data_IF_964338380495
#
_entry.id   IF_964338380495
#
_cell.length_a   1.000
_cell.length_b   1.000
_cell.length_c   1.000
_cell.angle_alpha   90.00
_cell.angle_beta   90.00
_cell.angle_gamma   90.00
#
_symmetry.space_group_name_H-M   'P 1'
#
loop_
_entity.id
_entity.type
_entity.pdbx_description
1 polymer ?
#
# COMPACT_ATOMS: atom_id res chain seq x y z
N UNK A 1 27.89 31.65 29.91
CA UNK A 1 26.74 30.32 30.44
C UNK A 1 25.62 30.33 29.09
N UNK A 2 25.99 29.00 28.39
CA UNK A 2 24.70 28.55 27.40
C UNK A 2 24.05 28.37 28.12
N UNK A 3 22.37 28.56 27.72
CA UNK A 3 21.25 28.12 28.14
C UNK A 3 21.28 27.03 27.60
N UNK A 4 21.35 25.77 29.17
CA UNK A 4 20.98 24.35 28.68
C UNK A 4 19.32 24.40 28.10
N UNK A 5 18.60 24.82 27.87
CA UNK A 5 17.32 24.93 27.37
C UNK A 5 16.84 23.71 27.19
N UNK A 6 16.01 23.09 28.31
CA UNK A 6 15.89 22.03 28.65
C UNK A 6 13.97 21.52 27.87
N UNK A 7 14.48 20.82 26.65
CA UNK A 7 13.28 20.16 25.62
C UNK A 7 12.04 20.47 26.13
N UNK A 8 10.99 21.18 25.65
CA UNK A 8 9.88 21.59 26.32
C UNK A 8 9.22 20.26 26.62
N UNK A 9 8.46 19.96 27.19
CA UNK A 9 8.17 19.04 28.47
C UNK A 9 7.14 18.06 26.92
N UNK A 10 7.05 17.03 26.76
CA UNK A 10 6.82 16.12 25.93
C UNK A 10 5.22 15.34 26.92
N UNK A 11 4.11 16.30 26.29
CA UNK A 11 2.48 15.63 26.90
C UNK A 11 2.54 14.35 26.19
N UNK A 12 2.31 13.36 27.16
CA UNK A 12 1.87 12.13 26.85
C UNK A 12 0.95 11.57 27.51
N UNK A 13 -0.26 10.55 26.45
CA UNK A 13 -0.78 10.01 27.31
C UNK A 13 -1.29 8.90 28.05
N UNK A 14 -0.38 7.68 27.69
CA UNK A 14 -0.33 6.72 29.09
C UNK A 14 1.39 6.65 28.87
N UNK A 15 2.21 7.82 29.18
CA UNK A 15 3.50 8.05 29.33
C UNK A 15 4.46 6.67 28.79
N UNK A 16 5.42 6.66 29.82
CA UNK A 16 6.29 5.70 29.70
C UNK A 16 5.95 4.30 28.56
N UNK A 17 4.79 3.73 29.10
CA UNK A 17 3.78 2.25 28.86
C UNK A 17 3.86 2.21 26.87
N UNK A 18 3.71 3.04 26.68
CA UNK A 18 3.50 2.85 25.22
C UNK A 18 5.26 2.69 24.94
N UNK A 19 5.92 3.87 25.00
CA UNK A 19 7.49 3.41 24.28
C UNK A 19 8.29 1.99 24.91
N UNK A 20 7.75 1.30 26.06
CA UNK A 20 8.26 0.34 26.40
C UNK A 20 7.59 -0.53 25.48
N UNK A 21 6.40 -0.80 25.29
CA UNK A 21 4.92 -1.30 24.04
C UNK A 21 6.47 -1.43 23.43
N UNK A 22 6.35 -0.19 22.59
CA UNK A 22 7.20 -0.22 20.97
C UNK A 22 8.34 -0.54 21.34
N UNK A 23 9.15 -0.57 22.19
CA UNK A 23 10.39 -1.41 22.27
C UNK A 23 10.01 -2.77 22.00
N UNK A 24 9.27 -3.46 22.68
CA UNK A 24 8.84 -4.52 22.96
C UNK A 24 8.55 -5.05 21.15
N UNK A 25 7.55 -4.35 20.59
CA UNK A 25 7.19 -4.48 19.57
C UNK A 25 8.00 -4.39 18.47
N UNK A 26 9.46 -3.55 18.07
CA UNK A 26 10.27 -3.60 17.41
C UNK A 26 11.12 -4.98 17.50
N UNK A 27 11.58 -4.83 18.78
CA UNK A 27 12.51 -6.10 19.53
C UNK A 27 11.72 -7.65 18.76
N UNK A 28 10.82 -7.81 18.60
CA UNK A 28 9.71 -8.61 17.85
C UNK A 28 9.66 -8.36 16.13
N UNK A 29 9.59 -7.63 16.01
CA UNK A 29 9.57 -7.33 14.47
C UNK A 29 10.19 -8.70 13.67
N UNK A 30 9.49 -8.43 12.54
CA UNK A 30 10.05 -9.48 11.25
C UNK A 30 10.79 -8.60 10.54
N UNK A 31 12.16 -8.87 10.06
CA UNK A 31 13.02 -7.51 8.88
C UNK A 31 12.11 -7.55 7.73
N UNK A 32 12.40 -5.78 7.24
CA UNK A 32 10.91 -5.69 6.05
C UNK A 32 12.41 -5.31 4.81
N UNK A 33 12.16 -5.14 3.93
CA UNK A 33 12.69 -5.06 2.37
C UNK A 33 12.75 -3.27 2.82
N UNK A 34 13.61 -2.55 2.28
CA UNK A 34 13.52 -1.06 1.85
C UNK A 34 12.04 -0.45 1.32
N UNK A 35 11.46 0.02 1.72
CA UNK A 35 9.85 0.68 0.98
C UNK A 35 10.32 1.79 -0.04
N UNK A 36 9.72 1.18 -1.19
CA UNK A 36 10.03 2.07 -2.41
C UNK A 36 8.92 3.60 -2.20
N UNK A 37 9.42 4.59 -3.35
CA UNK A 37 8.08 5.49 -2.78
C UNK A 37 7.75 5.70 -4.41
N UNK A 38 6.25 6.15 -4.61
CA UNK A 38 5.49 5.24 -5.48
C UNK A 38 4.74 6.60 -5.57
N UNK A 39 5.05 7.89 -6.61
CA UNK A 39 4.38 8.79 -6.96
C UNK A 39 2.56 9.65 -6.65
N UNK A 40 2.07 8.19 -7.72
CA UNK A 40 0.35 7.98 -8.02
C UNK A 40 -0.16 8.41 -6.00
N UNK A 41 0.86 7.11 -5.38
CA UNK A 41 0.68 7.12 -4.26
C UNK A 41 0.77 8.64 -3.27
N UNK A 42 2.16 8.91 -3.61
CA UNK A 42 2.24 10.60 -2.95
C UNK A 42 0.98 11.43 -3.62
N UNK A 43 0.32 11.44 -4.65
CA UNK A 43 -0.63 12.49 -5.09
C UNK A 43 -1.94 11.95 -3.98
N UNK A 44 -2.15 10.67 -3.65
CA UNK A 44 -3.16 10.04 -3.00
C UNK A 44 -3.11 10.66 -1.57
N UNK A 45 -2.14 10.29 -1.21
CA UNK A 45 -1.47 11.30 0.52
C UNK A 45 -1.60 12.77 0.56
N UNK A 46 -1.57 13.41 -0.48
CA UNK A 46 -1.28 14.63 -0.91
C UNK A 46 -2.68 15.36 -0.72
N UNK A 47 -3.96 14.74 -1.17
CA UNK A 47 -4.94 14.99 -1.03
C UNK A 47 -5.33 14.77 -0.02
N UNK A 48 -5.57 13.98 0.87
CA UNK A 48 -5.46 13.42 2.21
C UNK A 48 -5.17 14.43 3.20
N UNK A 49 -3.92 14.84 3.37
CA UNK A 49 -3.32 15.45 3.75
C UNK A 49 -4.12 17.21 3.68
N UNK A 50 -4.66 17.03 2.03
CA UNK A 50 -5.42 18.71 1.79
C UNK A 50 -6.59 18.80 2.70
N UNK A 51 -7.22 18.11 2.07
CA UNK A 51 -8.53 17.51 3.28
C UNK A 51 -8.30 18.01 4.65
N UNK A 52 -7.40 16.85 5.68
CA UNK A 52 -7.64 17.20 7.00
C UNK A 52 -6.66 18.16 7.16
N UNK A 53 -6.04 18.98 6.38
CA UNK A 53 -5.23 20.24 6.91
C UNK A 53 -6.29 21.09 6.62
N UNK A 54 -7.72 21.19 6.36
CA UNK A 54 -8.39 22.46 5.80
C UNK A 54 -9.35 22.90 7.07
N UNK A 55 -9.63 24.07 7.33
CA UNK A 55 -10.41 24.54 8.19
C UNK A 55 -9.80 24.35 9.67
N UNK A 56 -10.78 24.15 10.67
CA UNK A 56 -10.37 23.52 12.20
C UNK A 56 -9.25 22.63 12.15
N UNK A 57 -8.93 21.43 11.10
CA UNK A 57 -8.44 20.38 11.41
C UNK A 57 -9.05 18.92 11.45
N UNK A 58 -8.96 18.18 10.62
CA UNK A 58 -9.98 16.88 10.87
C UNK A 58 -8.83 15.81 11.53
N UNK A 59 -9.00 15.02 12.04
CA UNK A 59 -8.32 13.77 12.40
C UNK A 59 -8.83 12.54 12.39
N UNK A 60 -8.71 12.02 11.21
CA UNK A 60 -9.54 10.90 10.51
C UNK A 60 -8.86 10.49 9.18
N UNK A 61 -8.52 8.87 9.16
CA UNK A 61 -8.28 8.35 7.67
C UNK A 61 -9.38 8.46 6.99
N UNK A 62 -10.87 8.33 7.43
CA UNK A 62 -11.81 9.01 6.27
C UNK A 62 -11.93 10.08 5.50
N UNK A 63 -11.87 10.70 4.61
CA UNK A 63 -11.83 12.04 4.21
C UNK A 63 -13.38 12.68 4.09
N UNK A 64 -13.09 13.71 4.08
CA UNK A 64 -14.62 14.95 4.24
C UNK A 64 -15.96 14.04 3.16
N UNK A 65 -15.40 13.58 1.75
CA UNK A 65 -16.11 12.75 1.34
C UNK A 65 -16.77 11.51 1.22
N UNK A 66 -15.65 10.92 2.71
CA UNK A 66 -16.48 9.70 2.84
C UNK A 66 -15.51 8.92 1.94
N UNK A 67 -14.32 9.08 1.31
CA UNK A 67 -13.47 8.12 0.67
C UNK A 67 -13.06 7.34 1.98
N UNK A 68 -12.32 5.93 1.62
CA UNK A 68 -11.27 4.84 1.92
C UNK A 68 -9.68 5.61 1.80
N UNK A 69 -8.65 5.36 2.55
CA UNK A 69 -7.52 5.20 1.72
C UNK A 69 -7.11 4.43 0.55
N UNK A 70 -8.01 3.40 0.41
CA UNK A 70 -7.76 2.21 -1.06
C UNK A 70 -8.41 3.09 -1.91
N UNK A 71 -9.65 3.39 -1.99
CA UNK A 71 -10.17 4.09 -2.14
C UNK A 71 -9.32 5.69 -3.17
N UNK A 72 -9.06 6.67 -2.15
CA UNK A 72 -8.19 7.45 -2.78
C UNK A 72 -7.06 7.04 -3.53
N UNK A 73 -6.16 6.43 -3.50
CA UNK A 73 -5.12 5.69 -3.86
C UNK A 73 -5.16 5.17 -5.31
N UNK A 74 -6.87 4.66 -5.72
CA UNK A 74 -7.54 3.88 -6.82
C UNK A 74 -7.28 5.14 -7.82
N UNK A 75 -7.63 6.31 -7.21
CA UNK A 75 -7.85 7.58 -8.19
C UNK A 75 -6.26 7.68 -8.96
N UNK A 76 -5.28 7.37 -8.60
CA UNK A 76 -3.96 7.69 -8.80
C UNK A 76 -3.49 5.94 -9.62
N UNK A 77 -3.82 4.91 -9.32
CA UNK A 77 -3.22 3.72 -9.95
C UNK A 77 -4.23 2.54 -9.10
N UNK A 78 -3.35 1.29 -9.30
CA UNK A 78 -3.84 0.19 -8.62
C UNK A 78 -2.84 -0.23 -7.46
N UNK A 79 -3.75 -0.21 -6.58
CA UNK A 79 -2.89 -0.85 -5.30
C UNK A 79 -2.73 -2.42 -5.41
N UNK A 80 -1.82 -3.12 -4.80
CA UNK A 80 -1.67 -4.55 -5.17
C UNK A 80 -1.62 -5.20 -3.24
N UNK A 81 -2.12 -6.24 -3.60
CA UNK A 81 -2.03 -7.54 -2.25
C UNK A 81 -2.97 -6.31 -0.95
N UNK A 82 -1.90 -5.82 -0.60
CA UNK A 82 -2.56 -4.70 1.05
C UNK A 82 -2.57 -3.62 0.56
N UNK A 83 -3.40 -2.67 1.04
CA UNK A 83 -3.30 -1.05 1.06
C UNK A 83 -3.82 -0.84 2.70
N UNK A 84 -2.94 0.40 3.25
CA UNK A 84 -2.99 0.85 4.00
C UNK A 84 -2.69 2.78 4.09
N UNK A 85 -3.36 3.07 5.59
CA UNK A 85 -2.87 4.59 5.20
C UNK A 85 -2.19 4.33 7.28
N UNK A 86 -1.50 5.56 7.32
CA UNK A 86 -0.57 6.14 8.38
C UNK A 86 -1.00 7.57 8.93
N UNK A 87 -1.16 8.12 9.89
CA UNK A 87 -0.98 9.38 10.20
C UNK A 87 -0.51 9.73 11.00
N UNK A 88 0.57 10.19 11.11
CA UNK A 88 1.58 10.97 12.17
C UNK A 88 1.19 12.45 12.39
N UNK A 89 1.13 12.32 14.00
CA UNK A 89 0.62 13.94 13.86
C UNK A 89 1.81 14.56 15.13
N UNK A 90 2.35 16.02 15.14
CA UNK A 90 3.46 16.39 16.26
C UNK A 90 2.84 17.74 16.82
N UNK A 91 2.79 18.23 18.05
CA UNK A 91 2.06 19.30 18.66
C UNK A 91 3.97 20.25 18.59
N UNK A 92 4.82 19.95 17.71
CA UNK A 92 5.66 21.16 17.72
C UNK A 92 5.91 20.49 16.41
N UNK A 93 6.91 21.66 15.38
CA UNK A 93 7.72 21.51 14.33
C UNK A 93 8.56 20.99 14.12
N UNK A 94 8.20 19.32 13.92
CA UNK A 94 8.97 17.92 14.17
C UNK A 94 9.95 17.50 12.63
N UNK A 95 10.73 17.11 12.67
CA UNK A 95 11.46 16.08 11.41
C UNK A 95 10.90 14.39 11.65
N UNK A 96 11.34 14.60 10.15
CA UNK A 96 10.67 13.12 9.71
C UNK A 96 10.71 12.01 10.62
N UNK A 97 11.54 11.74 10.85
CA UNK A 97 12.17 10.94 12.25
C UNK A 97 11.50 10.66 13.36
N UNK A 98 10.88 11.99 14.03
CA UNK A 98 10.00 12.56 15.15
C UNK A 98 8.58 12.06 15.05
N UNK A 99 8.19 12.28 13.42
CA UNK A 99 6.80 11.79 13.06
C UNK A 99 6.93 10.46 13.03
N UNK A 100 7.91 9.65 12.34
CA UNK A 100 7.75 8.08 12.77
C UNK A 100 7.86 7.57 13.71
N UNK A 101 8.56 8.22 14.51
CA UNK A 101 8.82 7.82 16.11
C UNK A 101 7.23 7.93 17.21
N UNK A 102 6.29 9.40 16.61
CA UNK A 102 5.28 9.41 17.18
C UNK A 102 3.82 8.05 16.38
N UNK A 103 4.42 7.71 15.06
CA UNK A 103 3.67 6.68 14.77
C UNK A 103 3.97 5.19 15.56
N UNK A 104 5.03 4.80 15.66
CA UNK A 104 5.39 4.20 16.18
C UNK A 104 5.45 3.67 18.07
N UNK A 105 5.42 4.86 18.31
CA UNK A 105 5.05 5.19 19.71
C UNK A 105 3.56 5.23 19.90
N UNK A 106 2.68 5.20 18.99
CA UNK A 106 1.19 5.45 19.01
C UNK A 106 0.50 5.88 20.53
N UNK A 107 1.52 6.23 21.31
CA UNK A 107 0.60 7.03 22.10
C UNK A 107 -0.66 7.31 22.07
N UNK A 108 -1.19 7.05 23.12
CA UNK A 108 -3.08 7.19 23.11
C UNK A 108 -3.48 6.36 22.38
N UNK A 109 -2.84 5.72 21.56
CA UNK A 109 -3.69 5.09 20.20
C UNK A 109 -3.51 3.43 21.12
N UNK A 110 -4.38 3.03 21.47
CA UNK A 110 -4.54 1.16 22.40
C UNK A 110 -4.28 0.94 21.67
N UNK A 111 -5.67 0.58 20.37
CA UNK A 111 -5.26 -0.16 19.54
C UNK A 111 -3.41 -0.92 18.64
N UNK A 112 -2.63 0.17 18.47
CA UNK A 112 -1.69 -0.02 17.86
C UNK A 112 -1.57 -0.21 16.40
N UNK A 113 -2.35 -0.15 15.51
CA UNK A 113 -3.28 0.16 14.38
C UNK A 113 -1.97 0.86 13.57
N UNK A 114 -1.64 2.26 13.37
CA UNK A 114 -0.38 2.63 12.67
C UNK A 114 0.78 1.97 13.19
N UNK A 115 1.30 1.57 14.56
CA UNK A 115 2.19 0.61 14.58
C UNK A 115 2.05 -0.11 14.08
N UNK A 116 1.28 -1.36 13.89
CA UNK A 116 1.02 -2.65 13.37
C UNK A 116 1.10 -2.26 11.75
N UNK A 117 0.64 -1.33 11.05
CA UNK A 117 0.86 -0.96 9.84
C UNK A 117 2.22 -0.68 9.42
N UNK A 118 3.31 -0.20 10.16
CA UNK A 118 4.38 0.29 9.35
C UNK A 118 5.15 -0.37 9.72
N UNK A 119 4.59 -1.42 10.14
CA UNK A 119 5.54 -2.55 10.71
C UNK A 119 5.75 -3.59 10.11
N UNK A 120 4.39 -3.95 9.04
CA UNK A 120 4.05 -4.72 8.33
C UNK A 120 5.08 -5.26 6.98
N UNK A 121 5.48 -6.10 7.06
CA UNK A 121 6.59 -6.61 6.16
C UNK A 121 6.35 -6.53 4.87
N UNK A 122 4.76 -6.95 4.31
CA UNK A 122 3.70 -6.91 3.33
C UNK A 122 3.92 -5.21 2.43
N UNK A 123 3.97 -4.33 3.11
CA UNK A 123 3.77 -3.08 2.61
C UNK A 123 5.04 -2.90 2.02
N UNK A 124 5.62 -2.68 0.44
CA UNK A 124 6.60 -2.05 0.19
C UNK A 124 6.91 -1.23 -0.71
N UNK A 125 5.78 -0.71 -1.13
CA UNK A 125 5.62 0.74 -1.50
C UNK A 125 4.90 1.54 -0.65
N UNK A 126 5.44 3.43 -0.57
CA UNK A 126 4.57 4.38 -0.06
C UNK A 126 4.55 5.92 -1.09
N UNK A 127 3.54 6.03 -0.40
CA UNK A 127 3.04 7.72 -1.00
C UNK A 127 3.21 8.40 0.36
N UNK A 128 4.04 9.59 0.44
CA UNK A 128 3.82 10.80 1.74
C UNK A 128 3.39 11.80 1.41
N UNK A 129 2.76 12.51 2.15
CA UNK A 129 2.59 13.61 2.02
C UNK A 129 2.86 14.74 3.48
N UNK A 130 3.33 15.74 3.39
CA UNK A 130 4.09 16.25 5.24
C UNK A 130 3.53 17.74 4.85
N UNK A 131 3.40 18.17 6.05
CA UNK A 131 2.97 19.63 6.40
C UNK A 131 2.37 20.31 7.52
N UNK A 132 2.23 21.66 8.13
CA UNK A 132 2.02 22.07 8.89
C UNK A 132 0.10 21.00 9.34
N UNK A 133 -0.49 21.13 10.57
CA UNK A 133 -1.50 21.17 10.62
C UNK A 133 -2.06 22.26 11.68
N UNK A 134 -3.85 22.14 11.18
CA UNK A 134 -4.44 23.69 12.25
C UNK A 134 -4.01 23.48 13.74
N UNK A 135 -4.79 22.34 13.89
CA UNK A 135 -4.66 21.57 15.28
C UNK A 135 -2.88 21.69 15.67
N UNK A 136 -2.29 20.87 14.89
CA UNK A 136 -0.78 20.46 15.13
C UNK A 136 0.42 20.78 14.38
N UNK A 137 1.61 21.28 15.21
CA UNK A 137 2.30 22.18 14.30
C UNK A 137 3.03 21.11 12.85
N UNK A 138 3.02 19.53 13.30
CA UNK A 138 3.42 19.07 12.05
C UNK A 138 2.45 17.90 11.85
N UNK A 139 2.15 17.11 10.22
CA UNK A 139 1.28 16.31 10.39
C UNK A 139 2.20 15.38 8.73
N UNK A 140 2.08 14.32 8.90
CA UNK A 140 2.58 13.61 7.89
C UNK A 140 1.33 12.67 7.57
N UNK A 141 0.51 12.44 6.50
CA UNK A 141 -0.14 11.05 5.55
C UNK A 141 0.46 10.54 4.93
N UNK A 142 0.64 8.79 5.24
CA UNK A 142 1.83 8.08 4.76
C UNK A 142 0.45 6.69 4.27
N UNK A 143 0.42 6.81 2.54
CA UNK A 143 -0.13 5.83 2.41
C UNK A 143 1.04 4.60 1.87
N UNK A 144 0.34 3.03 2.24
CA UNK A 144 1.27 2.44 2.40
C UNK A 144 0.37 0.84 1.30
N UNK A 145 1.21 0.33 0.23
CA UNK A 145 0.86 -0.86 -0.32
C UNK A 145 1.53 -1.99 -0.56
N UNK A 146 1.62 -3.37 -0.96
CA UNK A 146 1.93 -3.90 -1.62
C UNK A 146 2.91 -3.88 -2.79
N UNK A 147 1.98 -3.67 -3.22
CA UNK A 147 2.52 -2.41 -4.79
C UNK A 147 1.99 -1.42 -5.13
N UNK A 148 2.02 -0.74 -6.39
CA UNK A 148 1.05 0.31 -6.61
C UNK A 148 1.82 1.13 -8.24
N UNK A 149 1.01 0.71 -9.09
CA UNK A 149 1.09 1.81 -10.84
C UNK A 149 0.14 1.20 -11.36
N UNK A 150 0.21 1.49 -12.47
CA UNK A 150 -0.61 1.10 -14.07
C UNK A 150 0.13 -0.78 -14.09
N UNK A 151 -0.65 -1.58 -14.44
CA UNK A 151 -0.42 -2.95 -14.74
C UNK A 151 0.77 -2.97 -15.90
N UNK A 152 1.81 -2.52 -15.51
CA UNK A 152 2.56 -2.85 -16.27
C UNK A 152 2.87 -4.69 -16.37
N UNK A 153 2.04 -4.61 -17.41
CA UNK A 153 2.56 -5.97 -18.35
C UNK A 153 4.10 -6.42 -18.58
N UNK A 154 5.07 -5.93 -18.43
CA UNK A 154 6.11 -5.72 -18.71
C UNK A 154 6.86 -6.21 -17.44
N UNK A 155 6.48 -6.46 -16.31
CA UNK A 155 7.36 -7.57 -15.09
C UNK A 155 7.21 -9.02 -15.52
N UNK A 156 6.07 -9.42 -16.72
CA UNK A 156 5.66 -10.68 -17.20
C UNK A 156 6.33 -10.86 -18.65
N UNK A 157 6.66 -9.85 -19.25
CA UNK A 157 7.50 -9.62 -20.18
C UNK A 157 7.15 -10.76 -21.56
N UNK A 158 5.82 -11.06 -22.31
CA UNK A 158 5.10 -11.43 -22.64
C UNK A 158 4.31 -12.89 -22.44
N UNK A 159 4.69 -13.45 -21.62
CA UNK A 159 3.96 -14.38 -21.37
C UNK A 159 4.32 -14.80 -19.68
N UNK A 160 3.32 -15.24 -19.01
CA UNK A 160 3.88 -15.99 -17.63
C UNK A 160 2.86 -17.37 -17.22
N UNK A 161 3.56 -18.36 -16.82
CA UNK A 161 2.70 -19.31 -16.26
C UNK A 161 2.93 -20.02 -15.08
N UNK A 162 1.76 -20.13 -14.52
CA UNK A 162 1.69 -20.65 -12.88
C UNK A 162 0.54 -21.62 -12.73
N UNK A 163 1.50 -22.53 -11.94
CA UNK A 163 0.42 -23.74 -10.97
C UNK A 163 0.12 -23.62 -9.22
N UNK A 164 -1.09 -23.40 -9.16
CA UNK A 164 -1.45 -23.66 -7.97
C UNK A 164 -2.24 -24.66 -6.83
N UNK A 165 -2.14 -25.40 -6.37
CA UNK A 165 -2.87 -26.35 -5.55
C UNK A 165 -3.53 -25.55 -4.57
N UNK A 166 -4.75 -26.07 -4.78
CA UNK A 166 -5.34 -25.47 -3.11
C UNK A 166 -5.14 -25.70 -2.05
N UNK A 167 -4.13 -26.62 -1.52
CA UNK A 167 -3.40 -27.15 -0.65
C UNK A 167 -2.48 -26.55 0.20
N UNK A 168 -1.89 -25.75 -1.37
CA UNK A 168 -0.34 -25.38 -1.30
C UNK A 168 -0.48 -23.12 -1.13
N UNK A 169 0.47 -22.68 -0.58
CA UNK A 169 0.55 -21.42 -0.51
C UNK A 169 0.79 -20.93 -2.10
N UNK A 170 -0.41 -19.96 -2.51
CA UNK A 170 0.55 -19.43 -3.55
C UNK A 170 1.74 -18.62 -4.06
N UNK A 171 2.47 -19.43 -5.32
CA UNK A 171 3.37 -18.76 -5.67
C UNK A 171 3.82 -17.19 -5.61
N UNK A 172 5.09 -16.66 -5.58
CA UNK A 172 5.14 -15.24 -6.19
C UNK A 172 4.47 -14.64 -6.97
N UNK A 173 4.49 -15.65 -8.49
CA UNK A 173 4.62 -15.75 -9.68
C UNK A 173 3.23 -15.54 -9.81
N UNK A 174 2.35 -17.14 -8.74
CA UNK A 174 0.98 -16.80 -8.94
C UNK A 174 -0.14 -15.69 -8.89
N UNK A 175 0.69 -15.40 -7.66
CA UNK A 175 -0.20 -14.11 -6.64
C UNK A 175 0.40 -13.01 -8.23
N UNK A 176 1.16 -13.09 -8.65
CA UNK A 176 1.68 -11.67 -9.81
C UNK A 176 0.75 -11.96 -11.21
N UNK A 177 0.32 -13.02 -11.58
CA UNK A 177 -0.46 -13.53 -12.90
C UNK A 177 -1.98 -13.18 -12.01
N UNK A 178 -2.21 -13.26 -11.06
CA UNK A 178 -3.66 -12.82 -10.34
C UNK A 178 -3.96 -11.65 -9.93
N UNK A 179 -3.10 -10.93 -9.96
CA UNK A 179 -3.01 -9.20 -9.73
C UNK A 179 -3.07 -8.93 -11.12
N UNK A 180 -2.18 -9.54 -12.57
CA UNK A 180 -2.14 -9.02 -13.33
C UNK A 180 -3.53 -9.05 -14.43
N UNK A 181 -4.67 -9.64 -13.55
CA UNK A 181 -6.20 -9.76 -14.50
C UNK A 181 -6.66 -8.52 -13.69
N UNK A 182 -7.33 -7.69 -14.83
CA UNK A 182 -7.55 -6.93 -14.68
C UNK A 182 -9.57 -6.91 -14.63
N UNK A 183 -10.01 -7.75 -14.10
CA UNK A 183 -11.23 -8.78 -13.93
C UNK A 183 -11.35 -9.15 -12.72
N UNK A 184 -11.78 -8.21 -11.65
CA UNK A 184 -12.23 -8.72 -9.78
C UNK A 184 -12.92 -9.99 -9.76
N UNK A 185 -14.26 -9.72 -10.87
CA UNK A 185 -14.77 -11.23 -10.14
C UNK A 185 -14.68 -12.23 -10.55
N UNK A 186 -13.39 -12.55 -12.06
CA UNK A 186 -12.62 -13.64 -12.54
C UNK A 186 -12.38 -13.75 -11.03
N UNK A 187 -10.90 -12.88 -10.96
CA UNK A 187 -9.74 -13.21 -9.31
C UNK A 187 -10.70 -14.01 -8.22
N UNK A 188 -11.67 -13.13 -8.05
CA UNK A 188 -12.42 -13.78 -7.05
C UNK A 188 -12.78 -15.63 -6.94
N UNK A 189 -13.67 -15.32 -8.53
CA UNK A 189 -13.84 -17.07 -8.99
C UNK A 189 -12.74 -17.78 -8.83
N UNK A 190 -11.62 -17.67 -9.09
CA UNK A 190 -9.92 -17.92 -9.15
C UNK A 190 -9.38 -18.60 -7.86
N UNK A 191 -9.52 -17.84 -7.18
CA UNK A 191 -9.42 -17.87 -5.23
C UNK A 191 -10.18 -18.52 -4.78
N UNK A 192 -11.56 -18.79 -4.89
CA UNK A 192 -12.77 -19.81 -4.35
C UNK A 192 -12.58 -20.82 -4.55
N UNK A 193 -11.98 -21.26 -5.92
CA UNK A 193 -11.82 -22.33 -6.60
C UNK A 193 -10.64 -23.32 -5.66
N UNK A 194 -9.97 -22.18 -5.81
CA UNK A 194 -8.03 -22.59 -4.56
C UNK A 194 -8.60 -22.89 -3.47
N UNK A 195 -9.40 -22.09 -2.46
CA UNK A 195 -9.97 -22.76 -1.23
C UNK A 195 -10.90 -23.95 -1.25
N UNK A 196 -11.47 -23.97 -2.11
CA UNK A 196 -12.54 -25.35 -2.92
C UNK A 196 -11.55 -26.83 -3.08
N UNK A 197 -9.93 -26.41 -2.73
CA UNK A 197 -9.05 -27.15 -3.22
C UNK A 197 -9.01 -27.71 -4.41
N UNK A 198 -9.22 -27.18 -5.36
CA UNK A 198 -9.29 -27.38 -6.85
C UNK A 198 -7.58 -26.77 -7.16
N UNK A 199 -7.01 -27.47 -8.09
CA UNK A 199 -5.69 -26.66 -9.06
C UNK A 199 -5.34 -26.14 -9.90
N UNK A 200 -5.21 -24.86 -10.24
CA UNK A 200 -5.49 -23.79 -11.00
C UNK A 200 -3.67 -24.15 -11.95
N UNK A 201 -3.75 -24.20 -13.30
CA UNK A 201 -2.84 -23.45 -13.66
C UNK A 201 -3.56 -22.58 -14.98
N UNK A 202 -2.47 -21.21 -14.48
CA UNK A 202 -2.93 -20.02 -15.32
C UNK A 202 -1.78 -19.73 -15.87
N UNK A 203 -1.89 -19.55 -17.40
CA UNK A 203 -1.38 -19.28 -18.19
C UNK A 203 -1.78 -17.60 -18.91
N UNK A 204 -1.05 -16.56 -18.30
CA UNK A 204 -1.52 -15.55 -18.87
C UNK A 204 -0.13 -15.10 -20.08
N UNK A 205 -1.16 -14.27 -20.70
CA UNK A 205 -0.59 -13.60 -21.96
C UNK A 205 -1.35 -12.13 -21.88
N UNK A 206 -0.36 -10.70 -22.63
CA UNK A 206 -0.98 -9.55 -22.59
C UNK A 206 -2.38 -9.71 -23.17
N UNK A 207 -3.78 -9.14 -22.17
CA UNK A 207 -5.26 -8.99 -22.88
C UNK A 207 -6.26 -10.69 -22.79
N UNK A 208 -5.02 -11.60 -22.02
CA UNK A 208 -5.46 -12.98 -21.94
C UNK A 208 -5.18 -13.75 -21.40
N UNK A 209 -6.26 -14.12 -20.63
CA UNK A 209 -5.55 -15.66 -18.79
C UNK A 209 -6.43 -16.58 -19.64
N UNK A 210 -5.31 -18.06 -19.92
CA UNK A 210 -5.86 -19.00 -20.07
C UNK A 210 -5.66 -19.96 -18.99
N UNK A 211 -6.65 -20.69 -18.47
CA UNK A 211 -7.32 -21.38 -17.32
C UNK A 211 -7.33 -22.89 -17.54
N UNK A 212 -6.51 -23.45 -16.60
CA UNK A 212 -6.67 -25.07 -16.54
C UNK A 212 -7.22 -25.42 -15.06
N UNK A 213 -8.61 -25.40 -14.83
CA UNK A 213 -8.84 -26.20 -13.47
C UNK A 213 -8.97 -27.33 -13.58
N UNK A 214 -8.65 -27.81 -12.19
CA UNK A 214 -9.06 -29.79 -11.62
C UNK A 214 -9.40 -29.31 -10.48
N UNK A 215 -10.57 -30.04 -10.54
CA UNK A 215 -11.40 -29.68 -8.98
C UNK A 215 -11.16 -30.83 -8.47
N UNK A 216 -11.37 -30.60 -6.75
CA UNK A 216 -10.64 -31.98 -6.08
C UNK A 216 -11.41 -33.15 -6.26
N UNK A 217 -12.05 -33.28 -6.74
CA UNK A 217 -12.94 -34.52 -7.52
C UNK A 217 -11.97 -35.32 -9.06
N UNK A 218 -11.15 -34.01 -8.87
CA UNK A 218 -10.42 -34.40 -10.38
C UNK A 218 -11.43 -34.07 -11.76
N UNK A 219 -12.48 -33.47 -12.13
CA UNK A 219 -12.98 -33.28 -13.05
C UNK A 219 -12.00 -31.88 -13.91
N UNK A 220 -12.22 -31.37 -15.27
CA UNK A 220 -11.49 -31.16 -15.48
C UNK A 220 -12.00 -29.16 -16.43
N UNK A 221 -11.36 -28.63 -16.07
CA UNK A 221 -11.95 -27.68 -17.04
C UNK A 221 -10.80 -26.62 -17.24
N UNK A 222 -11.16 -26.24 -18.57
CA UNK A 222 -10.12 -25.11 -19.43
C UNK A 222 -10.94 -24.27 -20.57
N UNK A 223 -10.83 -22.89 -20.41
CA UNK A 223 -11.33 -21.66 -20.81
C UNK A 223 -10.69 -20.63 -20.78
N UNK A 224 -10.29 -19.89 -21.70
CA UNK A 224 -9.90 -18.37 -21.82
C UNK A 224 -10.85 -17.33 -21.66
N UNK A 225 -10.28 -16.56 -20.70
CA UNK A 225 -10.59 -14.85 -20.88
C UNK A 225 -9.99 -13.83 -20.94
N UNK A 226 -10.58 -13.28 -22.48
CA UNK A 226 -9.68 -12.30 -23.11
C UNK A 226 -10.33 -11.08 -22.73
N UNK A 227 -9.42 -9.50 -22.58
CA UNK A 227 -10.22 -8.21 -22.08
C UNK A 227 -9.19 -7.29 -23.16
N UNK A 228 -9.74 -5.72 -23.46
CA UNK A 228 -9.17 -5.11 -24.39
C UNK A 228 -8.33 -4.57 -23.48
N UNK A 229 -6.90 -4.37 -23.84
CA UNK A 229 -5.69 -3.94 -23.56
C UNK A 229 -5.29 -2.00 -24.11
N UNK A 230 -6.13 -1.42 -23.46
CA UNK A 230 -6.10 -0.03 -23.58
C UNK A 230 -4.48 0.04 -23.68
N UNK A 231 -3.80 0.18 -25.11
CA UNK A 231 -2.30 0.70 -24.90
C UNK A 231 -2.22 2.52 -24.31
N UNK A 232 -2.01 2.61 -23.44
CA UNK A 232 -1.97 3.74 -22.86
C UNK A 232 -0.68 4.58 -23.92
N UNK A 233 -1.43 5.63 -24.47
CA UNK A 233 -0.75 6.32 -25.43
C UNK A 233 0.50 7.11 -24.69
N UNK A 234 1.21 6.01 -25.59
CA UNK A 234 3.11 6.46 -25.54
C UNK A 234 2.41 8.16 -26.17
N UNK A 235 2.87 8.91 -25.59
CA UNK A 235 2.40 10.43 -26.02
C UNK A 235 4.45 10.05 -27.25
N UNK A 236 4.80 10.53 -28.18
CA UNK A 236 5.87 10.46 -28.48
C UNK A 236 6.82 11.24 -27.68
N UNK A 237 7.78 10.95 -27.09
CA UNK A 237 8.83 11.71 -26.72
C UNK A 237 8.85 12.89 -27.66
N UNK A 238 8.82 14.34 -27.53
CA UNK A 238 9.45 15.22 -28.32
C UNK A 238 10.71 15.12 -28.33
N UNK A 239 11.61 15.22 -29.29
CA UNK A 239 13.02 15.25 -28.88
C UNK A 239 13.08 16.79 -29.08
N UNK A 240 13.62 17.08 -28.10
CA UNK A 240 14.11 18.71 -27.66
C UNK A 240 15.36 18.51 -28.51
N UNK A 241 15.02 19.17 -29.36
CA UNK A 241 16.48 19.83 -30.00
C UNK A 241 17.18 20.60 -29.27
N UNK A 242 18.61 20.49 -29.03
CA UNK A 242 19.95 21.41 -28.39
C UNK A 242 19.98 21.77 -30.14
N UNK A 243 19.46 23.27 -30.30
CA UNK A 243 20.97 24.01 -30.97
C UNK A 243 21.76 24.92 -29.70
N UNK A 244 22.56 25.32 -30.18
CA UNK A 244 24.30 25.72 -29.63
C UNK A 244 24.02 26.97 -30.00
#
# INVERSE_FOLDING_TARGET
>A
AGDGGEAPPIVTIEGAAAVHDAITALGSAASADPISMVEGMTTAAADHYADISSGTGRMAHTGADGSKPAERMSKYGSWQGTAGEVIGYSVHPASAEELILNIIVSDGEKSRHDRRAILNPKFKVAGIATGPHPTYSSTAVVCLAGGFGDFTLGDLGEEAEATCAGTEPMSPQFIQILDSVPIEDLVDQLKSELAAGSTLTLKFTPGCLHVNATDARGAKEEYDVEWEVEASRRAPAVPVSREF
#
